data_IF_741538119508
#
_entry.id   IF_741538119508
#
_cell.length_a   1.000
_cell.length_b   1.000
_cell.length_c   1.000
_cell.angle_alpha   90.00
_cell.angle_beta   90.00
_cell.angle_gamma   90.00
#
_symmetry.space_group_name_H-M   'P 1'
#
loop_
_entity.id
_entity.type
_entity.pdbx_description
1 polymer ?
#
# COMPACT_ATOMS: atom_id res chain seq x y z
N UNK A 1 10.72 -22.06 18.71
CA UNK A 1 12.05 -22.90 17.61
C UNK A 1 13.04 -21.93 16.82
N UNK A 2 14.43 -21.93 17.10
CA UNK A 2 15.35 -21.45 16.49
C UNK A 2 15.78 -22.03 15.45
N UNK A 3 15.97 -21.57 14.00
CA UNK A 3 16.12 -22.07 12.83
C UNK A 3 17.26 -21.93 12.74
N UNK A 4 18.25 -23.49 12.45
CA UNK A 4 19.83 -23.71 12.35
C UNK A 4 20.27 -23.29 10.71
N UNK A 5 20.55 -22.17 10.80
CA UNK A 5 20.66 -22.06 9.29
C UNK A 5 21.41 -22.97 8.26
N UNK A 6 22.70 -23.85 8.84
CA UNK A 6 23.73 -24.59 8.58
C UNK A 6 22.83 -25.84 7.49
N UNK A 7 21.61 -25.78 8.87
CA UNK A 7 21.03 -27.46 8.40
C UNK A 7 19.71 -26.90 7.26
N UNK A 8 19.41 -25.74 7.01
CA UNK A 8 18.78 -25.32 6.22
C UNK A 8 19.43 -25.13 4.90
N UNK A 9 20.78 -24.77 4.82
CA UNK A 9 21.33 -24.72 3.71
C UNK A 9 22.03 -26.33 3.26
N UNK A 10 22.18 -26.94 4.02
CA UNK A 10 22.43 -28.23 3.46
C UNK A 10 21.26 -28.55 3.08
N UNK A 11 20.02 -28.56 3.15
CA UNK A 11 18.98 -29.25 2.50
C UNK A 11 18.57 -28.22 1.31
N UNK A 12 18.85 -27.12 1.28
CA UNK A 12 18.47 -26.39 0.18
C UNK A 12 19.11 -26.22 -1.10
N UNK A 13 18.97 -27.22 -2.14
CA UNK A 13 19.79 -27.85 -3.11
C UNK A 13 19.97 -26.50 -4.15
N UNK A 14 19.71 -25.05 -4.13
CA UNK A 14 19.71 -24.24 -5.03
C UNK A 14 21.44 -23.34 -4.00
N UNK A 15 21.26 -23.27 -2.78
CA UNK A 15 22.48 -23.13 -2.30
C UNK A 15 23.74 -23.76 -2.35
N UNK A 16 23.22 -25.08 -2.20
CA UNK A 16 24.21 -26.15 -2.89
C UNK A 16 24.93 -25.84 -4.19
N UNK A 17 24.33 -25.35 -5.47
CA UNK A 17 24.12 -25.64 -6.39
C UNK A 17 25.20 -23.82 -6.97
N UNK A 18 25.17 -23.03 -6.37
CA UNK A 18 25.56 -21.86 -6.31
C UNK A 18 25.63 -21.15 -5.27
N UNK A 19 27.11 -20.72 -4.96
CA UNK A 19 27.62 -19.87 -4.10
C UNK A 19 27.14 -18.61 -3.85
N UNK A 20 26.59 -18.05 -5.16
CA UNK A 20 25.73 -16.80 -5.15
C UNK A 20 24.65 -16.87 -4.35
N UNK A 21 24.25 -17.98 -4.25
CA UNK A 21 22.76 -17.79 -3.76
C UNK A 21 23.15 -18.16 -2.32
N UNK A 22 23.88 -18.81 -1.65
CA UNK A 22 24.57 -18.99 -0.70
C UNK A 22 24.92 -18.15 0.27
N UNK A 23 25.94 -17.37 -0.52
CA UNK A 23 26.07 -16.15 0.25
C UNK A 23 25.17 -15.07 0.43
N UNK A 24 24.46 -15.16 -0.68
CA UNK A 24 22.69 -13.79 -0.21
C UNK A 24 22.16 -14.34 0.83
N UNK A 25 22.08 -16.08 0.71
CA UNK A 25 20.94 -16.04 2.04
C UNK A 25 21.87 -16.30 3.75
N UNK A 26 23.50 -16.16 3.37
CA UNK A 26 23.88 -16.07 4.63
C UNK A 26 24.02 -14.48 4.78
N UNK A 27 24.31 -13.52 4.31
CA UNK A 27 24.02 -12.25 4.01
C UNK A 27 22.59 -11.94 4.89
N UNK A 28 21.50 -11.92 4.16
CA UNK A 28 20.26 -11.42 4.48
C UNK A 28 19.22 -12.40 6.04
N UNK A 29 19.86 -13.34 6.23
CA UNK A 29 19.34 -14.06 7.34
C UNK A 29 19.32 -13.02 8.39
N UNK A 30 20.59 -12.91 9.33
CA UNK A 30 20.39 -11.92 9.95
C UNK A 30 19.05 -10.90 9.94
N UNK A 31 18.90 -10.33 9.07
CA UNK A 31 18.17 -9.24 8.89
C UNK A 31 17.04 -9.34 8.75
N UNK A 32 16.65 -10.80 8.51
CA UNK A 32 15.43 -11.35 8.09
C UNK A 32 14.72 -12.15 10.01
N UNK A 33 15.86 -12.14 10.58
CA UNK A 33 15.52 -12.69 11.39
C UNK A 33 15.08 -11.87 12.39
N UNK A 34 15.57 -10.58 12.30
CA UNK A 34 15.86 -9.47 12.99
C UNK A 34 14.22 -8.84 12.90
N UNK A 35 13.56 -8.70 11.60
CA UNK A 35 12.14 -8.67 11.23
C UNK A 35 10.88 -9.37 11.66
N UNK A 36 11.27 -10.69 11.20
CA UNK A 36 10.71 -11.40 11.31
C UNK A 36 10.28 -12.66 12.54
N UNK A 37 8.98 -12.77 12.62
CA UNK A 37 8.51 -14.20 13.85
C UNK A 37 9.49 -15.56 13.24
N UNK A 38 9.29 -16.24 14.41
CA UNK A 38 10.12 -17.64 13.52
C UNK A 38 8.74 -18.25 12.89
N UNK A 39 7.99 -18.11 12.86
CA UNK A 39 6.78 -18.67 12.15
C UNK A 39 6.97 -17.42 10.47
N UNK A 40 7.52 -16.13 10.61
CA UNK A 40 7.85 -15.59 9.23
C UNK A 40 8.76 -15.72 8.36
N UNK A 41 10.19 -16.11 9.46
CA UNK A 41 11.26 -16.63 8.93
C UNK A 41 11.35 -17.89 8.25
N UNK A 42 10.36 -19.28 8.85
CA UNK A 42 9.98 -20.24 8.30
C UNK A 42 9.37 -20.00 7.01
N UNK A 43 8.50 -19.09 6.91
CA UNK A 43 7.35 -18.74 5.18
C UNK A 43 8.80 -18.29 4.21
N UNK A 44 9.26 -17.65 4.76
CA UNK A 44 10.64 -16.91 4.21
C UNK A 44 11.30 -17.77 3.39
N UNK A 45 12.07 -18.81 4.41
CA UNK A 45 13.14 -19.79 4.27
C UNK A 45 12.05 -20.56 3.15
N UNK A 46 11.22 -21.69 2.90
CA UNK A 46 9.56 -22.24 2.46
C UNK A 46 9.89 -21.36 0.78
N UNK A 47 9.67 -20.28 0.81
CA UNK A 47 9.52 -19.20 -0.19
C UNK A 47 10.68 -19.08 -0.79
N UNK A 48 11.91 -19.15 -0.37
CA UNK A 48 12.46 -19.44 -1.07
C UNK A 48 13.06 -20.62 -2.14
N UNK A 49 12.94 -21.74 -1.14
CA UNK A 49 12.88 -23.50 -1.26
C UNK A 49 11.92 -23.52 -2.48
N UNK A 50 10.89 -22.84 -3.09
CA UNK A 50 9.71 -23.23 -3.52
C UNK A 50 10.10 -22.60 -4.91
N UNK A 51 10.66 -20.84 -4.58
CA UNK A 51 11.26 -20.51 -5.53
C UNK A 51 12.15 -21.05 -6.72
N UNK A 52 12.93 -21.61 -5.76
CA UNK A 52 14.27 -22.33 -6.39
C UNK A 52 13.74 -23.69 -7.41
N UNK A 53 12.74 -24.05 -6.34
CA UNK A 53 11.76 -25.17 -7.21
C UNK A 53 10.88 -24.57 -8.37
N UNK A 54 11.08 -23.58 -8.53
CA UNK A 54 9.98 -22.85 -10.15
C UNK A 54 11.18 -22.96 -11.23
N UNK A 55 12.82 -23.20 -10.84
CA UNK A 55 13.32 -23.34 -11.89
C UNK A 55 13.70 -21.78 -12.88
N UNK A 56 13.41 -20.68 -11.99
CA UNK A 56 13.45 -19.06 -13.39
C UNK A 56 14.75 -18.21 -12.76
N UNK A 57 15.82 -19.45 -12.56
CA UNK A 57 17.23 -18.97 -12.31
C UNK A 57 17.58 -18.38 -10.81
N UNK A 58 18.93 -18.13 -10.87
CA UNK A 58 19.27 -17.69 -9.12
C UNK A 58 18.90 -16.32 -8.89
N UNK A 59 18.74 -15.45 -10.24
CA UNK A 59 18.83 -14.07 -9.83
C UNK A 59 17.22 -13.60 -8.44
N UNK A 60 16.42 -14.43 -9.18
CA UNK A 60 14.77 -14.60 -8.89
C UNK A 60 14.87 -15.06 -7.14
N UNK A 61 15.53 -16.09 -6.75
CA UNK A 61 16.11 -16.48 -5.40
C UNK A 61 16.84 -14.91 -4.88
N UNK A 62 17.91 -14.81 -5.38
CA UNK A 62 18.84 -13.59 -4.46
C UNK A 62 17.94 -12.47 -4.45
N UNK A 63 17.11 -12.37 -5.53
CA UNK A 63 16.31 -10.70 -5.39
C UNK A 63 15.05 -10.68 -4.24
N UNK A 64 14.65 -12.12 -4.27
CA UNK A 64 13.45 -12.44 -3.09
C UNK A 64 14.38 -12.14 -1.71
N UNK A 65 15.41 -13.20 -1.28
CA UNK A 65 16.32 -13.08 -0.49
C UNK A 65 17.09 -11.56 0.21
N UNK A 66 17.24 -10.70 -0.69
CA UNK A 66 17.60 -9.59 -0.35
C UNK A 66 16.87 -8.61 0.23
N UNK A 67 15.34 -8.51 -0.80
CA UNK A 67 14.69 -7.57 -0.61
C UNK A 67 13.22 -7.64 0.19
N UNK A 68 12.91 -9.14 0.57
CA UNK A 68 11.76 -9.34 1.62
C UNK A 68 12.08 -8.98 2.83
N UNK A 69 12.87 -8.92 3.39
CA UNK A 69 13.60 -8.28 4.69
C UNK A 69 12.83 -6.93 5.03
N UNK A 70 13.09 -5.97 3.91
CA UNK A 70 12.64 -4.52 3.91
C UNK A 70 11.51 -4.87 3.85
N UNK A 71 10.43 -5.44 3.10
CA UNK A 71 8.84 -5.60 2.34
C UNK A 71 8.42 -5.68 3.74
N UNK A 72 9.03 -6.91 5.11
CA UNK A 72 8.38 -7.13 6.13
C UNK A 72 9.03 -6.11 7.14
N UNK A 73 9.88 -5.04 7.26
CA UNK A 73 9.38 -3.88 8.14
C UNK A 73 8.56 -3.06 7.85
N UNK A 74 8.44 -2.67 6.53
CA UNK A 74 7.49 -1.62 6.18
C UNK A 74 5.67 -2.26 6.24
N UNK A 75 5.51 -3.21 5.70
CA UNK A 75 4.19 -3.60 5.90
C UNK A 75 4.06 -5.29 6.66
N UNK A 76 4.71 -5.87 7.18
CA UNK A 76 4.33 -6.88 7.88
C UNK A 76 5.23 -8.35 7.42
N UNK A 77 5.09 -9.57 8.36
CA UNK A 77 5.15 -11.08 7.99
C UNK A 77 4.38 -11.58 6.31
N UNK A 78 2.68 -11.19 6.60
CA UNK A 78 1.89 -11.74 5.98
C UNK A 78 2.26 -11.38 4.35
N UNK A 79 3.24 -10.22 4.15
CA UNK A 79 3.47 -9.75 2.65
C UNK A 79 4.68 -11.08 2.15
N UNK A 80 5.48 -12.08 2.83
CA UNK A 80 6.03 -12.83 2.38
C UNK A 80 5.27 -14.07 1.55
N UNK A 81 4.47 -14.42 2.31
CA UNK A 81 3.67 -15.52 1.56
C UNK A 81 2.60 -15.13 0.44
N UNK A 82 1.78 -13.95 0.58
CA UNK A 82 1.61 -13.04 -0.36
C UNK A 82 2.29 -12.73 -1.81
N UNK A 83 3.76 -12.58 -1.62
CA UNK A 83 4.54 -12.19 -2.65
C UNK A 83 4.64 -13.55 -2.96
N UNK A 84 5.32 -14.83 -2.43
CA UNK A 84 5.73 -15.43 -3.17
C UNK A 84 4.59 -16.26 -3.67
N UNK A 85 3.28 -16.40 -3.43
CA UNK A 85 2.29 -16.61 -4.24
C UNK A 85 1.88 -16.50 -5.83
N UNK A 86 1.76 -14.79 -5.51
CA UNK A 86 1.68 -14.07 -6.79
C UNK A 86 2.84 -14.18 -7.78
N UNK A 87 4.21 -14.32 -7.24
CA UNK A 87 5.47 -14.80 -8.10
C UNK A 87 5.45 -16.15 -8.49
N UNK A 88 5.12 -16.94 -7.88
CA UNK A 88 4.80 -18.50 -8.22
C UNK A 88 3.58 -18.78 -9.36
N UNK A 89 2.72 -18.00 -9.38
CA UNK A 89 1.58 -17.76 -10.46
C UNK A 89 1.91 -17.28 -11.58
N UNK A 90 2.93 -15.74 -11.49
CA UNK A 90 3.58 -15.47 -12.56
C UNK A 90 4.38 -16.33 -13.19
N UNK A 91 4.91 -17.54 -12.45
CA UNK A 91 6.18 -17.84 -13.28
C UNK A 91 5.98 -18.95 -14.11
N UNK A 92 4.54 -19.07 -14.61
CA UNK A 92 4.47 -19.51 -15.44
C UNK A 92 4.11 -18.92 -16.80
N UNK A 93 4.08 -17.35 -16.45
CA UNK A 93 3.35 -16.16 -17.81
C UNK A 93 4.82 -15.41 -18.41
N UNK A 94 5.94 -15.49 -17.14
CA UNK A 94 6.67 -14.38 -17.35
C UNK A 94 8.24 -15.33 -17.01
N UNK A 95 9.15 -14.20 -17.40
CA UNK A 95 10.87 -15.08 -17.88
C UNK A 95 10.72 -14.27 -16.36
N UNK A 96 12.25 -15.21 -15.55
CA UNK A 96 12.71 -14.80 -14.40
C UNK A 96 13.38 -13.20 -14.50
N UNK A 97 13.98 -12.86 -15.53
CA UNK A 97 14.18 -11.36 -15.47
C UNK A 97 13.00 -10.65 -15.06
N UNK A 98 12.39 -10.64 -15.01
CA UNK A 98 10.75 -9.97 -14.81
C UNK A 98 10.40 -10.05 -13.58
N UNK A 99 10.88 -11.73 -12.91
CA UNK A 99 10.27 -11.77 -11.43
C UNK A 99 11.77 -11.08 -10.75
N UNK A 100 13.01 -11.35 -11.25
CA UNK A 100 13.23 -10.74 -10.69
C UNK A 100 13.55 -9.08 -9.97
N UNK A 101 13.36 -8.45 -11.38
CA UNK A 101 12.79 -6.83 -11.37
C UNK A 101 11.18 -6.56 -10.72
N UNK A 102 10.54 -7.52 -10.48
CA UNK A 102 9.66 -7.56 -9.58
C UNK A 102 9.90 -7.35 -7.93
N UNK A 103 10.70 -8.31 -7.78
CA UNK A 103 11.69 -8.06 -6.28
C UNK A 103 11.93 -6.88 -6.24
N UNK A 104 12.94 -6.49 -6.79
CA UNK A 104 13.55 -5.99 -6.63
C UNK A 104 13.07 -4.16 -6.79
N UNK A 105 11.56 -4.51 -6.97
CA UNK A 105 10.75 -3.12 -7.13
C UNK A 105 9.58 -3.03 -5.61
N UNK A 106 9.75 -4.66 -5.13
CA UNK A 106 8.68 -4.87 -3.64
C UNK A 106 9.29 -3.75 -2.62
N UNK A 107 10.34 -3.48 -2.66
CA UNK A 107 10.76 -2.41 -1.15
C UNK A 107 10.06 -1.17 -1.27
N UNK A 108 10.11 -0.53 -2.88
CA UNK A 108 9.54 0.98 -2.91
C UNK A 108 7.82 0.68 -2.60
N UNK A 109 7.41 -0.66 -3.55
CA UNK A 109 5.81 -0.58 -3.30
C UNK A 109 5.60 -0.62 -1.72
N UNK A 110 6.11 -1.38 -1.31
CA UNK A 110 5.89 -1.64 0.86
C UNK A 110 5.36 0.09 0.66
N UNK A 111 7.09 0.52 1.08
CA UNK A 111 6.88 1.99 1.67
C UNK A 111 5.89 2.86 0.56
N UNK A 112 5.40 2.97 -0.66
CA UNK A 112 4.55 3.71 -0.75
C UNK A 112 3.11 3.39 -0.45
N UNK A 113 2.76 1.89 -0.46
CA UNK A 113 1.35 1.34 -0.34
C UNK A 113 1.44 1.30 1.40
N UNK A 114 2.26 0.94 2.16
CA UNK A 114 1.82 1.41 3.74
C UNK A 114 1.23 0.18 4.27
N UNK A 115 0.46 -0.52 3.30
CA UNK A 115 -0.45 -1.37 4.05
C UNK A 115 -0.39 -2.78 3.14
N UNK A 116 -0.80 -3.84 4.13
CA UNK A 116 -0.59 -5.06 3.00
C UNK A 116 -1.87 -5.53 1.88
N UNK A 117 -3.16 -5.01 2.72
CA UNK A 117 -4.11 -4.83 1.57
C UNK A 117 -3.77 -4.15 0.35
N UNK A 118 -3.59 -2.65 0.27
CA UNK A 118 -3.42 -2.04 -0.61
C UNK A 118 -1.84 -2.95 -1.53
N UNK A 119 -1.22 -3.54 -0.79
CA UNK A 119 0.51 -3.92 -1.23
C UNK A 119 -0.77 -5.42 -2.26
N UNK A 120 -1.31 -6.37 -1.52
CA UNK A 120 -2.14 -7.35 -2.56
C UNK A 120 -2.83 -6.77 -3.55
N UNK A 121 -3.16 -5.58 -3.29
CA UNK A 121 -3.88 -5.38 -4.54
C UNK A 121 -2.91 -5.04 -5.76
N UNK A 122 -2.03 -4.54 -5.14
CA UNK A 122 -0.76 -4.01 -6.08
C UNK A 122 -0.31 -5.59 -7.07
N UNK A 123 0.41 -6.44 -6.16
CA UNK A 123 0.53 -7.44 -6.71
C UNK A 123 -0.81 -8.76 -7.64
N UNK A 124 -2.20 -8.05 -7.47
CA UNK A 124 -2.55 -8.22 -8.42
C UNK A 124 -3.27 -7.37 -9.79
N UNK A 125 -2.38 -6.18 -9.66
CA UNK A 125 -2.42 -5.66 -10.54
C UNK A 125 -1.51 -6.00 -11.43
N UNK A 126 -0.60 -6.37 -11.09
CA UNK A 126 0.72 -6.72 -11.85
C UNK A 126 0.67 -8.33 -12.62
N UNK A 127 -0.03 -9.26 -11.62
CA UNK A 127 -1.12 -10.24 -12.46
C UNK A 127 -1.91 -9.59 -13.64
N UNK A 128 -2.71 -8.77 -13.43
CA UNK A 128 -3.83 -8.38 -14.14
C UNK A 128 -3.11 -7.93 -15.79
N UNK A 129 -1.90 -6.97 -15.14
CA UNK A 129 -1.22 -6.96 -16.57
C UNK A 129 -0.59 -7.90 -17.52
N UNK A 130 -0.01 -9.12 -16.59
CA UNK A 130 1.12 -10.13 -17.64
C UNK A 130 -0.28 -10.51 -18.34
N UNK A 131 -1.54 -10.75 -18.06
CA UNK A 131 -2.15 -10.94 -18.97
C UNK A 131 -3.05 -9.75 -20.27
N UNK A 132 -2.76 -8.77 -20.28
CA UNK A 132 -3.58 -7.44 -20.89
C UNK A 132 -2.55 -7.18 -21.83
N UNK A 133 -1.40 -6.93 -21.29
CA UNK A 133 0.00 -6.40 -21.53
C UNK A 133 1.37 -6.72 -21.26
N UNK A 134 1.60 -7.69 -21.56
CA UNK A 134 3.04 -8.65 -21.21
C UNK A 134 4.13 -7.83 -22.02
N UNK A 135 4.05 -7.28 -22.40
CA UNK A 135 5.58 -6.28 -23.53
C UNK A 135 5.43 -5.01 -22.59
N UNK A 136 4.45 -4.31 -22.06
CA UNK A 136 4.84 -3.37 -21.25
C UNK A 136 5.06 -3.92 -19.88
N UNK A 137 4.86 -4.80 -19.60
CA UNK A 137 5.33 -5.01 -17.85
C UNK A 137 6.58 -4.85 -17.27
N UNK A 138 7.46 -5.02 -18.00
CA UNK A 138 9.37 -4.77 -17.48
C UNK A 138 9.28 -3.27 -17.25
N UNK A 139 8.73 -2.73 -19.27
CA UNK A 139 8.79 -1.06 -19.38
C UNK A 139 8.14 -0.45 -18.25
N UNK A 140 7.05 -0.78 -17.36
CA UNK A 140 6.44 -0.20 -16.29
C UNK A 140 7.44 -0.93 -15.40
N UNK A 141 8.01 -1.48 -15.06
CA UNK A 141 8.22 -1.67 -13.31
C UNK A 141 9.49 -1.07 -13.43
N UNK A 142 10.65 -0.63 -14.93
CA UNK A 142 11.94 -0.10 -14.92
C UNK A 142 11.40 1.38 -14.41
N UNK A 143 10.04 1.78 -14.46
CA UNK A 143 9.64 3.15 -14.13
C UNK A 143 8.92 3.02 -12.90
N UNK A 144 8.36 1.93 -12.43
CA UNK A 144 7.70 1.70 -10.84
C UNK A 144 7.81 2.86 -9.71
N UNK A 145 9.10 3.02 -9.83
CA UNK A 145 8.99 4.05 -8.09
C UNK A 145 8.87 5.46 -9.00
N UNK A 146 8.91 5.90 -9.84
CA UNK A 146 8.25 7.35 -10.76
C UNK A 146 6.74 6.94 -10.20
N UNK A 147 6.06 5.91 -10.68
CA UNK A 147 5.04 5.82 -11.09
C UNK A 147 4.24 5.86 -9.70
N UNK A 148 4.94 5.23 -8.65
CA UNK A 148 4.42 5.03 -7.29
C UNK A 148 4.42 6.63 -6.30
N UNK A 149 5.19 7.24 -6.40
CA UNK A 149 5.82 8.19 -6.07
C UNK A 149 4.62 9.63 -6.72
N UNK A 150 3.73 9.13 -7.44
CA UNK A 150 2.91 10.44 -8.32
C UNK A 150 1.43 9.80 -8.53
N UNK A 151 1.31 7.86 -8.36
CA UNK A 151 0.04 8.00 -8.49
C UNK A 151 -0.08 7.07 -7.11
N UNK A 152 -1.32 7.25 -6.67
CA UNK A 152 -2.26 6.14 -5.92
C UNK A 152 -2.30 4.56 -6.69
N UNK A 153 -2.86 3.58 -5.77
CA UNK A 153 -2.81 2.29 -6.39
C UNK A 153 -3.81 2.55 -7.23
N UNK A 154 -5.57 2.65 -7.07
CA UNK A 154 -6.41 3.39 -7.77
C UNK A 154 -5.75 4.16 -9.27
N UNK A 155 -5.12 4.98 -8.95
CA UNK A 155 -4.96 6.01 -10.54
C UNK A 155 -3.37 4.85 -10.84
N UNK A 156 -2.94 4.31 -10.34
CA UNK A 156 -2.10 3.25 -10.90
C UNK A 156 -2.51 2.30 -12.29
N UNK A 157 -3.39 1.60 -11.48
CA UNK A 157 -4.56 0.42 -12.43
C UNK A 157 -5.48 1.52 -12.85
N UNK A 158 -6.37 2.53 -13.08
CA UNK A 158 -6.69 3.22 -14.51
C UNK A 158 -5.27 3.61 -15.33
N UNK A 159 -4.21 3.81 -15.01
CA UNK A 159 -3.45 4.24 -15.69
C UNK A 159 -3.13 2.84 -16.55
N UNK A 160 -2.60 1.62 -16.17
CA UNK A 160 -2.21 1.18 -16.49
C UNK A 160 -3.08 0.08 -17.80
N UNK A 161 -4.51 -0.12 -16.80
CA UNK A 161 -5.63 -0.36 -18.03
C UNK A 161 -6.36 0.85 -19.25
N UNK A 162 -5.67 1.88 -19.19
CA UNK A 162 -5.72 2.60 -20.07
C UNK A 162 -4.70 2.30 -21.06
N UNK A 163 -3.64 2.31 -21.07
CA UNK A 163 -2.48 2.05 -21.94
C UNK A 163 -2.91 0.54 -22.18
N UNK A 164 -3.12 -0.43 -21.93
CA UNK A 164 -3.86 -1.92 -22.35
C UNK A 164 -4.40 -1.61 -23.38
N UNK A 165 -5.43 -1.15 -22.64
CA UNK A 165 -6.69 -1.23 -23.85
C UNK A 165 -6.27 -0.04 -25.26
N UNK A 166 -5.91 0.82 -24.69
CA UNK A 166 -5.41 2.03 -26.13
C UNK A 166 -4.29 1.06 -27.15
N UNK A 167 -3.89 0.67 -26.41
CA UNK A 167 -2.54 -0.08 -27.31
C UNK A 167 -2.27 -1.33 -27.40
N UNK A 168 -3.37 -2.16 -26.96
CA UNK A 168 -4.00 -3.61 -27.13
C UNK A 168 -3.27 -4.25 -28.37
N UNK A 169 -2.96 -3.68 -29.47
CA UNK A 169 -2.64 -4.11 -30.69
C UNK A 169 -1.49 -3.53 -31.42
N UNK A 170 -0.82 -2.57 -30.52
CA UNK A 170 0.12 -1.78 -31.28
C UNK A 170 1.28 -2.04 -29.90
N UNK A 171 2.31 -2.83 -29.89
CA UNK A 171 2.91 -3.69 -29.19
C UNK A 171 4.19 -2.23 -28.97
N UNK A 172 4.33 -1.74 -29.94
CA UNK A 172 5.56 -0.49 -29.93
C UNK A 172 4.93 0.91 -29.03
N UNK A 173 3.66 1.19 -29.52
CA UNK A 173 2.95 2.04 -28.46
C UNK A 173 2.95 1.50 -26.96
N UNK A 174 2.78 0.39 -26.99
CA UNK A 174 2.21 -0.55 -25.75
C UNK A 174 3.81 -0.19 -24.97
N UNK A 175 4.73 -0.80 -25.45
CA UNK A 175 6.32 -0.02 -24.51
C UNK A 175 6.38 0.91 -24.73
N UNK A 176 6.49 2.37 -25.37
CA UNK A 176 6.69 3.38 -25.51
C UNK A 176 5.85 4.31 -24.38
N UNK A 177 4.31 3.50 -24.14
CA UNK A 177 3.61 3.88 -22.95
C UNK A 177 3.81 3.35 -21.88
N UNK A 178 4.58 2.52 -21.66
CA UNK A 178 4.74 1.96 -20.37
C UNK A 178 6.00 2.30 -19.99
N UNK A 179 7.17 2.59 -21.24
CA UNK A 179 8.39 3.30 -21.07
C UNK A 179 8.02 4.81 -20.30
N UNK A 180 7.19 5.15 -20.00
CA UNK A 180 6.77 6.87 -20.16
C UNK A 180 7.46 7.77 -21.23
N UNK A 181 7.83 7.22 -22.28
CA UNK A 181 8.25 8.08 -23.62
C UNK A 181 7.24 8.48 -24.14
N UNK A 182 5.78 7.94 -24.23
CA UNK A 182 4.72 8.73 -24.74
C UNK A 182 4.30 9.85 -24.21
N UNK A 183 3.67 10.92 -25.24
CA UNK A 183 3.49 11.96 -24.66
C UNK A 183 1.92 11.79 -23.97
N UNK A 184 1.30 10.48 -24.48
CA UNK A 184 0.03 10.43 -23.83
C UNK A 184 0.10 9.74 -22.53
N UNK A 185 1.13 8.61 -22.47
CA UNK A 185 1.30 8.42 -20.86
C UNK A 185 2.13 9.31 -19.89
N UNK A 186 2.51 10.58 -20.10
CA UNK A 186 2.48 11.50 -19.54
C UNK A 186 1.14 12.18 -19.29
N UNK A 187 0.48 12.29 -20.01
CA UNK A 187 -0.99 13.32 -19.85
C UNK A 187 -1.91 12.15 -19.37
N UNK A 188 -2.23 11.04 -19.33
CA UNK A 188 -2.63 10.14 -18.40
C UNK A 188 -2.36 10.00 -17.32
N UNK A 189 -0.91 10.11 -16.96
CA UNK A 189 -0.64 9.86 -15.40
C UNK A 189 -1.14 11.42 -15.27
N UNK A 190 -0.77 12.50 -15.65
CA UNK A 190 -0.46 14.07 -14.96
C UNK A 190 -2.45 14.35 -14.57
N UNK A 191 -2.91 13.48 -15.33
CA UNK A 191 -4.21 12.96 -14.90
C UNK A 191 -5.22 12.72 -14.14
N UNK A 192 -4.30 11.82 -13.81
CA UNK A 192 -4.84 10.41 -12.89
C UNK A 192 -4.04 11.22 -11.36
N UNK A 193 -2.94 11.73 -11.33
CA UNK A 193 -2.13 12.24 -10.07
C UNK A 193 -3.84 13.47 -9.68
N UNK A 194 -3.77 12.93 -8.58
CA UNK A 194 -4.83 13.73 -7.71
C UNK A 194 -4.09 14.25 -5.85
N UNK A 195 -4.84 15.54 -5.77
CA UNK A 195 -4.33 16.14 -4.45
C UNK A 195 -2.80 15.34 -3.59
N UNK A 196 -3.13 15.17 -2.38
CA UNK A 196 -1.53 15.09 -2.00
C UNK A 196 -1.69 13.69 -1.57
N UNK A 197 -0.70 12.41 -1.86
CA UNK A 197 -0.33 11.37 -1.76
C UNK A 197 -0.45 11.39 -0.49
N UNK A 198 -1.23 10.80 0.56
CA UNK A 198 -0.76 9.76 1.95
C UNK A 198 0.54 9.81 2.50
N UNK A 199 1.10 8.77 1.52
CA UNK A 199 2.67 8.56 2.47
C UNK A 199 3.73 9.86 2.29
N UNK A 200 3.11 11.23 1.44
CA UNK A 200 3.58 12.67 1.36
C UNK A 200 3.32 13.07 2.67
N UNK A 201 1.98 12.66 3.08
CA UNK A 201 1.58 13.60 4.16
C UNK A 201 1.85 12.96 5.58
N UNK A 202 1.74 11.43 5.50
CA UNK A 202 1.54 10.89 7.08
C UNK A 202 2.56 11.39 8.34
N UNK A 203 3.53 11.59 8.02
CA UNK A 203 4.91 12.16 8.70
C UNK A 203 4.04 13.27 9.37
N UNK A 204 3.88 14.20 8.69
CA UNK A 204 3.19 15.42 9.64
C UNK A 204 2.14 15.16 9.69
N UNK A 205 1.02 14.46 9.53
CA UNK A 205 -0.22 14.25 9.95
C UNK A 205 0.25 13.45 11.36
N UNK A 206 0.70 12.35 11.65
CA UNK A 206 1.17 11.63 12.75
C UNK A 206 1.90 12.67 14.13
N UNK A 207 2.88 14.06 13.41
CA UNK A 207 3.11 14.53 14.66
C UNK A 207 2.15 15.60 14.83
N UNK A 208 1.42 16.32 13.78
CA UNK A 208 -0.16 16.99 14.11
C UNK A 208 -0.98 16.28 15.24
N UNK A 209 -1.45 14.93 15.47
CA UNK A 209 -2.10 14.37 15.58
C UNK A 209 -1.71 13.78 17.41
N UNK A 210 -0.47 13.79 17.60
CA UNK A 210 0.43 13.54 18.68
C UNK A 210 0.75 15.00 19.07
N UNK A 211 0.67 16.36 18.61
CA UNK A 211 0.91 17.63 19.20
C UNK A 211 -0.64 17.80 19.90
N UNK A 212 -1.74 17.46 19.40
CA UNK A 212 -3.31 17.30 20.57
C UNK A 212 -3.09 16.64 21.78
N UNK A 213 -3.18 14.63 21.59
CA UNK A 213 -3.18 14.26 22.53
C UNK A 213 -1.86 13.71 23.34
N UNK A 214 -1.15 14.22 22.84
CA UNK A 214 0.20 13.51 23.43
C UNK A 214 0.52 11.87 23.21
N UNK A 215 0.27 11.42 22.40
CA UNK A 215 -0.21 10.00 21.85
C UNK A 215 0.17 9.44 20.62
N UNK A 216 0.84 8.67 20.35
CA UNK A 216 0.76 7.83 18.87
C UNK A 216 -0.66 7.82 18.66
N UNK A 217 -0.61 7.83 16.85
CA UNK A 217 -1.95 7.31 16.36
C UNK A 217 -1.35 7.02 15.20
N UNK A 218 -1.74 4.96 15.18
CA UNK A 218 -1.38 4.51 13.71
C UNK A 218 -2.29 4.78 12.06
N UNK A 219 -1.38 5.37 11.75
CA UNK A 219 -2.23 5.69 10.30
C UNK A 219 -1.81 4.73 9.16
N UNK A 220 -3.10 4.23 8.58
CA UNK A 220 -2.81 3.55 7.21
C UNK A 220 -3.08 3.94 6.37
N UNK A 221 -3.12 3.71 4.73
CA UNK A 221 -4.20 4.37 3.83
C UNK A 221 -5.70 3.38 3.60
N UNK A 222 -6.30 3.26 3.39
CA UNK A 222 -7.18 2.21 3.16
C UNK A 222 -7.08 1.18 1.53
N UNK A 223 -7.86 0.25 1.55
CA UNK A 223 -7.30 -0.61 0.97
C UNK A 223 -8.25 -0.53 -0.31
N UNK A 224 -8.71 0.72 -0.92
CA UNK A 224 -10.66 0.98 -1.35
C UNK A 224 -10.53 0.67 -2.83
N UNK A 225 -11.63 -0.36 -3.26
CA UNK A 225 -12.16 -0.40 -4.23
C UNK A 225 -11.91 0.38 -5.45
N UNK A 226 -10.81 -0.45 -6.17
CA UNK A 226 -10.38 0.95 -7.37
C UNK A 226 -10.71 1.34 -8.35
N UNK A 227 -12.33 0.85 -8.60
CA UNK A 227 -13.17 0.96 -9.50
C UNK A 227 -14.10 2.56 -9.37
N UNK A 228 -13.77 2.92 -8.08
CA UNK A 228 -14.88 4.33 -7.35
C UNK A 228 -13.95 4.89 -7.82
N UNK A 229 -14.06 6.37 -8.23
CA UNK A 229 -13.46 7.91 -7.48
C UNK A 229 -13.75 8.09 -6.54
N UNK A 230 -14.34 7.97 -5.61
CA UNK A 230 -14.73 8.33 -4.71
C UNK A 230 -14.19 8.36 -3.65
N UNK A 231 -12.33 7.52 -3.32
CA UNK A 231 -12.11 6.92 -2.60
C UNK A 231 -12.58 5.67 -1.51
N UNK A 232 -12.12 5.81 -0.71
CA UNK A 232 -12.81 5.17 0.82
C UNK A 232 -13.27 6.04 1.55
N UNK A 233 -14.20 5.63 2.09
CA UNK A 233 -14.19 6.79 3.39
C UNK A 233 -13.10 6.16 4.48
N UNK A 234 -13.04 7.36 5.65
CA UNK A 234 -11.83 7.10 6.49
C UNK A 234 -12.67 6.11 7.38
N UNK A 235 -11.82 5.42 8.13
CA UNK A 235 -12.40 4.09 8.89
C UNK A 235 -11.30 4.13 10.14
N UNK A 236 -11.97 3.54 11.09
CA UNK A 236 -10.76 3.44 12.31
C UNK A 236 -11.00 1.57 12.30
N UNK A 237 -10.28 0.93 12.49
CA UNK A 237 -9.85 -0.83 12.94
C UNK A 237 -9.04 -0.94 14.23
N UNK A 238 -9.10 -1.57 14.71
CA UNK A 238 -8.15 -1.98 16.06
C UNK A 238 -7.10 -0.94 16.71
N UNK A 239 -7.77 0.19 16.60
CA UNK A 239 -7.10 1.13 16.81
C UNK A 239 -5.79 1.72 15.70
N UNK A 240 -6.14 1.41 14.81
CA UNK A 240 -5.44 2.01 14.17
C UNK A 240 -6.66 2.88 12.88
N UNK A 241 -6.27 4.57 12.40
CA UNK A 241 -6.82 4.73 11.46
C UNK A 241 -6.38 5.26 9.72
N UNK A 242 -7.64 4.60 9.19
CA UNK A 242 -7.40 4.16 7.72
C UNK A 242 -8.22 5.26 7.03
N UNK A 243 -7.29 6.10 6.39
CA UNK A 243 -7.66 7.41 6.00
C UNK A 243 -7.22 6.84 3.92
N UNK A 244 -7.85 7.60 2.88
CA UNK A 244 -8.03 7.67 1.72
C UNK A 244 -6.50 7.98 1.12
N UNK A 245 -5.85 7.37 0.34
CA UNK A 245 -4.58 7.28 0.27
C UNK A 245 -4.29 8.08 -1.17
N UNK A 246 -5.23 9.33 -1.48
CA UNK A 246 -4.48 10.70 -1.70
C UNK A 246 -5.87 11.57 -1.08
N UNK A 247 -5.90 12.81 -0.80
CA UNK A 247 -7.13 13.62 -0.73
C UNK A 247 -6.51 15.26 -1.64
N UNK A 248 -7.52 14.71 -2.95
CA UNK A 248 -7.78 16.35 -3.34
C UNK A 248 -7.70 17.84 -2.55
N UNK A 249 -7.63 18.88 -2.99
CA UNK A 249 -8.19 20.03 -2.18
C UNK A 249 -9.74 20.14 -2.37
N UNK A 250 -10.18 20.48 -1.71
CA UNK A 250 -11.55 20.90 -1.20
C UNK A 250 -12.46 22.10 -1.25
N UNK A 251 -13.36 22.87 -2.25
CA UNK A 251 -13.59 24.01 -1.82
C UNK A 251 -12.47 24.83 -1.87
N UNK A 252 -11.81 25.08 -2.39
CA UNK A 252 -10.16 25.78 -1.67
C UNK A 252 -9.50 25.62 -0.56
N UNK A 253 -9.75 24.35 -0.35
CA UNK A 253 -8.82 24.15 1.03
C UNK A 253 -7.87 23.06 0.33
N UNK A 254 -6.54 23.04 0.82
CA UNK A 254 -5.90 22.03 0.65
C UNK A 254 -5.97 20.38 1.02
N UNK A 255 -5.64 19.72 0.45
CA UNK A 255 -6.06 18.47 0.73
C UNK A 255 -5.27 18.01 2.04
N UNK A 256 -4.37 18.70 2.38
CA UNK A 256 -3.62 18.91 3.77
C UNK A 256 -4.50 19.18 5.18
N UNK A 257 -4.93 19.82 4.46
CA UNK A 257 -6.13 20.50 5.69
C UNK A 257 -7.37 19.53 5.49
N UNK A 258 -7.87 18.92 4.93
CA UNK A 258 -8.62 17.35 4.81
C UNK A 258 -8.18 16.50 5.38
N UNK A 259 -6.73 15.84 5.34
CA UNK A 259 -6.21 15.08 5.91
C UNK A 259 -6.02 15.55 7.35
N UNK A 260 -6.26 16.82 8.10
CA UNK A 260 -6.08 17.19 9.28
C UNK A 260 -7.33 17.03 10.12
N UNK A 261 -8.37 17.50 9.22
CA UNK A 261 -10.13 17.31 9.80
C UNK A 261 -9.94 15.46 9.95
N UNK A 262 -9.90 15.03 8.74
CA UNK A 262 -9.72 13.62 8.56
C UNK A 262 -9.60 12.82 9.83
N UNK A 263 -8.14 13.11 10.24
CA UNK A 263 -6.88 12.36 11.00
C UNK A 263 -7.60 13.18 12.80
N UNK A 264 -7.64 14.17 12.86
CA UNK A 264 -8.41 14.94 14.22
C UNK A 264 -9.59 14.27 14.13
N UNK A 265 -10.42 14.10 13.38
CA UNK A 265 -12.29 13.50 14.04
C UNK A 265 -11.84 12.26 14.35
N UNK A 266 -11.32 11.21 13.45
CA UNK A 266 -10.69 10.14 13.80
C UNK A 266 -10.35 9.30 15.01
N UNK A 267 -8.80 10.67 15.66
CA UNK A 267 -8.55 10.61 16.57
C UNK A 267 -9.31 10.82 17.74
N UNK A 268 -10.36 11.91 17.77
CA UNK A 268 -11.60 11.86 18.87
C UNK A 268 -11.95 11.25 19.45
N UNK A 269 -12.60 10.07 18.56
CA UNK A 269 -13.21 9.19 18.30
C UNK A 269 -12.26 7.95 19.09
N UNK A 270 -11.29 7.95 18.88
CA UNK A 270 -9.80 6.86 19.79
C UNK A 270 -10.06 7.76 21.38
N UNK A 271 -9.72 8.74 21.47
CA UNK A 271 -9.60 9.34 22.60
C UNK A 271 -10.93 9.36 23.57
N UNK A 272 -12.27 9.90 23.02
CA UNK A 272 -13.43 10.57 23.19
C UNK A 272 -14.01 9.35 23.37
N UNK A 273 -14.81 8.01 22.91
CA UNK A 273 -15.48 7.05 22.82
C UNK A 273 -15.21 6.64 23.44
N UNK A 274 -15.95 6.36 25.15
CA UNK A 274 -15.34 5.40 26.09
C UNK A 274 -16.13 4.05 26.49
N UNK A 275 -17.47 4.03 25.72
CA UNK A 275 -17.65 3.02 25.39
C UNK A 275 -18.47 2.42 24.00
N UNK A 276 -18.70 1.10 23.71
CA UNK A 276 -18.90 0.29 22.28
C UNK A 276 -20.54 0.93 22.06
N UNK A 277 -20.94 1.63 20.79
CA UNK A 277 -22.08 1.70 20.59
C UNK A 277 -23.20 1.33 20.08
N UNK A 278 -24.01 0.43 21.01
CA UNK A 278 -25.28 -0.59 20.67
C UNK A 278 -25.49 -0.47 19.34
N UNK A 279 -25.23 -1.15 18.40
CA UNK A 279 -25.79 -0.70 17.16
C UNK A 279 -26.90 -1.83 16.30
N UNK A 280 -26.77 -2.90 17.05
CA UNK A 280 -27.19 -4.33 16.72
C UNK A 280 -28.42 -3.99 16.12
N UNK A 281 -29.30 -3.60 16.94
CA UNK A 281 -31.04 -3.64 16.71
C UNK A 281 -31.79 -2.30 15.97
N UNK A 282 -30.56 -1.56 15.66
CA UNK A 282 -30.74 -0.33 14.90
C UNK A 282 -31.25 -0.33 13.50
N UNK A 283 -32.04 0.13 12.57
CA UNK A 283 -32.46 0.17 11.27
C UNK A 283 -31.37 1.12 10.80
N UNK A 284 -31.02 1.68 9.73
CA UNK A 284 -29.92 2.33 8.77
C UNK A 284 -30.27 3.51 9.19
N UNK A 285 -31.25 4.14 9.39
CA UNK A 285 -31.83 5.21 9.66
C UNK A 285 -31.22 5.72 10.85
N UNK A 286 -31.49 5.14 11.91
CA UNK A 286 -30.91 4.98 13.28
C UNK A 286 -29.77 5.36 13.74
N UNK A 287 -29.18 4.15 12.67
CA UNK A 287 -27.65 4.28 12.26
C UNK A 287 -26.85 5.65 12.51
N UNK A 288 -27.89 6.20 11.18
CA UNK A 288 -27.10 7.40 10.96
C UNK A 288 -26.96 8.76 11.67
N UNK A 289 -28.22 8.32 12.04
CA UNK A 289 -28.51 9.71 13.21
C UNK A 289 -27.45 9.49 14.66
N UNK A 290 -27.07 8.14 14.96
CA UNK A 290 -26.69 7.86 15.88
C UNK A 290 -25.51 8.13 15.91
N UNK A 291 -24.76 8.10 14.38
CA UNK A 291 -23.33 8.20 13.68
C UNK A 291 -23.34 9.89 14.13
N UNK A 292 -23.96 10.16 13.43
CA UNK A 292 -24.26 11.98 13.53
C UNK A 292 -23.95 12.75 14.89
N UNK A 293 -24.93 11.74 16.06
CA UNK A 293 -24.76 12.49 17.25
C UNK A 293 -23.45 12.18 17.57
N UNK A 294 -22.99 11.32 17.74
CA UNK A 294 -21.45 10.67 18.35
C UNK A 294 -20.38 11.43 17.50
N UNK A 295 -20.16 12.11 16.25
CA UNK A 295 -19.42 12.64 15.98
C UNK A 295 -19.58 14.13 15.86
N UNK A 296 -20.48 14.76 16.33
CA UNK A 296 -20.58 16.05 16.75
C UNK A 296 -20.44 15.87 18.67
N UNK A 297 -20.58 14.80 19.25
CA UNK A 297 -20.04 14.66 20.99
C UNK A 297 -18.83 14.78 21.28
N UNK A 298 -18.16 13.90 19.69
CA UNK A 298 -16.33 13.66 20.20
C UNK A 298 -15.84 14.84 19.69
N UNK A 299 -16.40 15.50 18.86
CA UNK A 299 -15.65 16.93 17.83
C UNK A 299 -15.91 17.99 18.77
N UNK A 300 -17.02 17.92 20.03
CA UNK A 300 -17.33 19.22 20.59
C UNK A 300 -16.35 19.00 21.99
N UNK A 301 -15.92 17.76 22.36
CA UNK A 301 -15.20 17.83 23.32
C UNK A 301 -13.64 17.49 22.64
N UNK A 302 -13.26 17.28 21.28
CA UNK A 302 -11.95 17.86 21.13
C UNK A 302 -12.06 18.91 20.95
N UNK A 303 -12.88 19.75 20.55
CA UNK A 303 -13.40 22.01 21.04
C UNK A 303 -12.78 22.13 21.83
N UNK A 304 -13.43 21.51 22.81
CA UNK A 304 -13.28 22.17 24.32
C UNK A 304 -11.72 21.67 24.97
N UNK A 305 -11.11 20.80 24.73
CA UNK A 305 -10.06 20.88 24.47
C UNK A 305 -8.89 21.56 23.85
N UNK A 306 -9.35 21.89 22.12
CA UNK A 306 -8.66 22.48 21.32
C UNK A 306 -8.93 23.41 20.23
N UNK A 307 -9.74 24.43 20.90
CA UNK A 307 -10.46 25.34 20.10
C UNK A 307 -10.32 25.61 18.41
N UNK A 308 -8.95 25.88 18.21
CA UNK A 308 -8.67 25.80 16.81
C UNK A 308 -8.81 24.59 16.28
N UNK A 309 -9.63 23.30 16.55
CA UNK A 309 -9.93 22.32 15.40
C UNK A 309 -11.45 22.66 15.41
N UNK A 310 -12.58 23.52 15.54
CA UNK A 310 -13.54 24.35 15.38
C UNK A 310 -13.14 25.01 13.98
N UNK A 311 -12.23 25.70 13.94
CA UNK A 311 -11.89 26.53 12.52
C UNK A 311 -12.08 25.50 11.56
N UNK A 312 -11.11 24.67 11.92
CA UNK A 312 -10.55 23.37 11.03
C UNK A 312 -12.04 22.51 10.01
N UNK A 313 -12.77 21.88 11.21
CA UNK A 313 -14.02 21.54 10.63
C UNK A 313 -15.05 22.24 10.18
N UNK A 314 -15.16 23.33 10.89
CA UNK A 314 -16.04 24.30 10.24
C UNK A 314 -15.77 25.03 8.80
N UNK A 315 -14.62 24.66 8.08
CA UNK A 315 -13.89 25.26 7.00
C UNK A 315 -14.23 24.36 6.04
N UNK A 316 -14.95 22.81 6.09
CA UNK A 316 -15.31 21.34 5.03
C UNK A 316 -16.80 21.72 5.67
N UNK A 317 -17.32 22.28 5.97
CA UNK A 317 -18.73 22.08 6.51
C UNK A 317 -19.44 22.46 4.67
N UNK A 318 -20.60 22.16 4.48
CA UNK A 318 -21.13 22.98 3.59
C UNK A 318 -21.59 24.36 3.92
N UNK A 319 -21.15 25.78 2.90
CA UNK A 319 -21.66 27.08 3.25
C UNK A 319 -23.19 26.54 3.03
N UNK A 320 -23.55 27.05 4.63
CA UNK A 320 -25.22 27.23 4.26
C UNK A 320 -25.35 28.16 3.12
N UNK A 321 -26.09 28.03 2.24
CA UNK A 321 -26.64 28.27 0.95
C UNK A 321 -27.54 29.95 2.18
N UNK A 322 -27.12 31.14 1.56
CA UNK A 322 -27.81 32.28 2.10
C UNK A 322 -28.83 32.55 1.31
N UNK A 323 -30.33 31.50 1.15
CA UNK A 323 -31.60 31.94 0.68
C UNK A 323 -32.40 33.11 1.46
#
# INVERSE_FOLDING_TARGET
>A
MSIDLNEFIAGFACAQKSQRVRDTLEGSFAEAQRVMSPNGLKTYLDGATALCSSGKGEDVIISFLEEMPEVVREIGEDAVGETVYSVLKLSSQTSGAVLALLFASLPTAARRLGDIAVFKGYLNLIERMVGLAPRGLRPMLDHIDELLTKLTLGALRRWVMYGAETYRRDFNGQIAYFSLQSSDAMSVMQRERRGILFIDAQRKLQMYLRAFWNREFYLRPTSGDYESKDGYKPYIEKGAIFVPDAYDDYEGRAGMEVYRATGAHAAAHIVYTTAAIQADNLNQLQRLVVALFEDARVEERAIQDFPGLRQLWMSLHPLMDAH
#
